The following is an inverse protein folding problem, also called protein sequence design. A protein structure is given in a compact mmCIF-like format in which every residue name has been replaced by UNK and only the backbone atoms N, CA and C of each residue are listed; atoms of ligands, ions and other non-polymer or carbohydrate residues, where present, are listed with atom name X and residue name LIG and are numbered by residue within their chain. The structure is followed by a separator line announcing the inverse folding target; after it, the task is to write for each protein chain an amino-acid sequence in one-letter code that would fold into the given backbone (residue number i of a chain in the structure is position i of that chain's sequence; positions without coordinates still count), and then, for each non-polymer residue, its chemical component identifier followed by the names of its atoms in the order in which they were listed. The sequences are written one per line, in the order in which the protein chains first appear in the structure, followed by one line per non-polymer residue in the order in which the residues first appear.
data_IF_145221330710
#
_entry.id   IF_145221330710
#
_cell.length_a   1.000
_cell.length_b   1.000
_cell.length_c   1.000
_cell.angle_alpha   90.00
_cell.angle_beta   90.00
_cell.angle_gamma   90.00
#
_symmetry.space_group_name_H-M   'P 1'
#
loop_
_entity.id
_entity.type
_entity.pdbx_description
1 polymer ?
#
# COMPACT_ATOMS: atom_id res chain seq x y z
N UNK A 1 -10.78 -8.04 17.44
CA UNK A 1 -11.88 -7.22 16.66
C UNK A 1 -11.27 -6.18 15.69
N UNK A 2 -9.96 -6.10 14.46
CA UNK A 2 -9.68 -5.90 13.79
C UNK A 2 -9.65 -6.25 12.54
N UNK A 3 -10.20 -5.57 11.29
CA UNK A 3 -9.83 -6.19 9.73
C UNK A 3 -10.00 -4.79 9.35
N UNK A 4 -8.62 -4.72 8.29
CA UNK A 4 -8.08 -3.49 7.96
C UNK A 4 -8.59 -3.36 6.54
N UNK A 5 -9.56 -3.36 5.85
CA UNK A 5 -10.11 -3.72 4.85
C UNK A 5 -9.43 -2.97 3.64
N UNK A 6 -8.03 -3.16 3.28
CA UNK A 6 -7.21 -3.17 1.90
C UNK A 6 -7.46 -1.42 1.19
N UNK A 7 -8.08 -0.45 2.17
CA UNK A 7 -7.29 1.48 1.64
C UNK A 7 -6.99 1.83 2.11
N UNK A 8 -5.59 2.78 1.99
CA UNK A 8 -5.07 3.43 2.83
C UNK A 8 -4.87 4.55 2.00
N UNK A 9 -5.35 6.00 2.48
CA UNK A 9 -5.41 7.09 2.04
C UNK A 9 -4.87 7.99 2.97
N UNK A 10 -4.45 7.83 4.06
CA UNK A 10 -4.48 8.60 5.58
C UNK A 10 -2.95 8.42 6.18
N UNK A 11 -2.45 9.02 6.23
CA UNK A 11 -0.90 8.65 6.96
C UNK A 11 -1.18 7.72 7.97
N UNK A 12 -1.82 7.84 8.86
CA UNK A 12 -2.23 7.06 10.33
C UNK A 12 -2.67 6.17 9.96
N UNK A 13 -2.92 5.16 8.63
CA UNK A 13 -3.23 4.28 8.52
C UNK A 13 -2.22 3.74 7.53
N UNK A 14 -1.12 4.37 6.77
CA UNK A 14 0.31 4.01 6.45
C UNK A 14 1.11 3.92 8.09
N UNK A 15 0.92 4.69 8.57
CA UNK A 15 1.91 4.53 9.84
C UNK A 15 1.71 2.88 10.90
N UNK A 16 0.23 2.63 11.17
CA UNK A 16 -0.17 1.12 11.24
C UNK A 16 0.04 -0.01 10.44
N UNK A 17 -0.08 0.22 9.25
CA UNK A 17 0.74 -0.41 8.51
C UNK A 17 2.28 -0.72 8.30
N UNK A 18 2.77 -0.28 8.91
CA UNK A 18 4.35 -0.04 8.87
C UNK A 18 4.96 -0.40 9.55
N UNK A 19 4.24 -0.25 10.97
CA UNK A 19 4.44 -0.86 12.23
C UNK A 19 4.20 -2.52 12.04
N UNK A 20 2.82 -2.99 11.07
CA UNK A 20 3.02 -4.44 11.07
C UNK A 20 4.22 -4.97 10.49
N UNK A 21 4.78 -4.00 8.77
CA UNK A 21 5.76 -4.27 8.21
C UNK A 21 6.98 -4.70 8.82
N UNK A 22 7.11 -3.92 10.02
CA UNK A 22 8.68 -3.55 10.64
C UNK A 22 9.02 -5.08 11.23
N UNK A 23 8.05 -5.74 11.34
CA UNK A 23 8.19 -7.17 12.25
C UNK A 23 8.10 -8.20 10.80
N UNK A 24 7.42 -8.12 9.81
CA UNK A 24 7.48 -9.00 8.96
C UNK A 24 8.70 -9.48 7.87
N UNK A 25 8.75 -10.98 8.53
CA UNK A 25 9.36 -11.53 7.63
C UNK A 25 9.57 -11.30 5.74
N UNK A 26 8.63 -11.60 5.68
CA UNK A 26 8.29 -11.35 4.12
C UNK A 26 7.12 -10.71 4.18
N UNK A 27 7.72 -9.84 2.68
CA UNK A 27 6.33 -8.85 2.29
C UNK A 27 5.81 -9.31 0.73
N UNK A 28 4.56 -9.36 0.03
CA UNK A 28 4.25 -9.14 -1.44
C UNK A 28 4.33 -7.45 -1.48
N UNK A 29 4.88 -6.70 -3.03
CA UNK A 29 4.93 -5.80 -3.15
C UNK A 29 4.32 -5.72 -4.91
N UNK A 30 3.54 -4.40 -4.98
CA UNK A 30 2.85 -4.52 -6.57
C UNK A 30 3.14 -3.01 -6.58
N UNK A 31 3.08 -2.71 -7.53
CA UNK A 31 2.78 -1.13 -8.22
C UNK A 31 2.16 -0.63 -9.33
N UNK A 32 0.95 0.07 -9.34
CA UNK A 32 0.21 0.77 -10.74
C UNK A 32 0.66 1.94 -11.11
N UNK A 33 0.56 2.26 -12.15
CA UNK A 33 0.95 3.51 -13.29
C UNK A 33 0.03 4.55 -13.95
N UNK A 34 -0.30 5.74 -13.70
CA UNK A 34 -0.64 6.17 -14.56
C UNK A 34 0.20 6.46 -15.52
N UNK A 35 -0.32 6.48 -16.87
CA UNK A 35 1.25 6.80 -18.41
C UNK A 35 0.16 7.72 -19.34
N UNK A 36 -1.13 7.95 -18.92
CA UNK A 36 -1.13 9.00 -19.60
C UNK A 36 -0.81 10.67 -19.49
N UNK A 37 -0.83 11.36 -19.98
CA UNK A 37 -0.63 13.00 -20.37
C UNK A 37 0.16 13.22 -19.32
N UNK A 38 1.65 12.24 -18.50
CA UNK A 38 2.44 12.41 -17.90
C UNK A 38 3.76 12.24 -18.71
N UNK A 39 4.63 13.03 -18.53
CA UNK A 39 6.55 12.85 -18.78
C UNK A 39 7.16 11.78 -17.91
N UNK A 40 6.56 11.66 -17.27
CA UNK A 40 7.09 10.54 -16.03
C UNK A 40 5.88 9.57 -15.81
N UNK A 41 5.79 8.39 -15.62
CA UNK A 41 5.12 7.52 -14.96
C UNK A 41 4.69 8.34 -13.53
N UNK A 42 3.50 8.13 -13.22
CA UNK A 42 2.88 8.80 -11.51
C UNK A 42 2.54 7.36 -11.09
N UNK A 43 2.52 6.76 -9.65
CA UNK A 43 2.31 6.15 -8.96
C UNK A 43 0.90 6.16 -8.94
N UNK A 44 -0.01 5.22 -9.71
CA UNK A 44 -1.64 5.39 -9.16
C UNK A 44 -1.99 4.14 -7.76
N UNK A 45 -1.26 3.15 -7.61
CA UNK A 45 -1.57 2.61 -6.30
C UNK A 45 -0.24 1.83 -6.27
N UNK A 46 -0.05 1.87 -4.89
CA UNK A 46 0.71 0.68 -4.10
C UNK A 46 0.04 -0.58 -3.69
N UNK A 47 0.61 -1.73 -3.50
CA UNK A 47 0.03 -3.35 -2.97
C UNK A 47 0.68 -3.50 -2.23
N UNK A 48 0.52 -4.11 -0.90
CA UNK A 48 0.82 -4.49 -0.23
C UNK A 48 0.32 -6.13 0.34
N UNK A 49 1.17 -6.91 0.56
CA UNK A 49 0.44 -8.37 0.79
C UNK A 49 1.24 -8.55 2.23
N UNK A 50 0.77 -9.27 3.25
CA UNK A 50 1.28 -9.41 4.47
C UNK A 50 1.05 -10.16 4.88
N UNK A 51 1.37 -11.27 5.94
CA UNK A 51 0.58 -12.53 6.32
C UNK A 51 -0.32 -12.97 5.53
N UNK A 52 -2.20 -13.00 5.83
CA UNK A 52 -3.30 -13.07 5.15
C UNK A 52 -3.94 -12.04 4.71
N UNK A 53 -3.30 -10.64 4.81
CA UNK A 53 -3.77 -9.35 4.13
C UNK A 53 -3.70 -8.81 3.36
N UNK A 54 -3.99 -8.15 2.64
CA UNK A 54 -3.81 -7.17 1.59
C UNK A 54 -4.14 -5.83 1.24
N UNK A 55 -3.06 -4.89 1.24
CA UNK A 55 -3.21 -3.52 1.51
C UNK A 55 -3.28 -2.44 -0.12
N UNK A 56 -3.77 -1.72 -0.18
CA UNK A 56 -3.86 -0.86 -0.94
C UNK A 56 -3.88 0.65 -0.84
N UNK A 57 -2.87 1.19 -1.28
CA UNK A 57 -2.43 2.73 -0.73
C UNK A 57 -2.15 3.53 -2.06
N UNK A 58 -3.11 4.44 -1.75
CA UNK A 58 -3.11 5.51 -2.37
C UNK A 58 -2.61 6.54 -2.63
N UNK A 59 -1.24 6.73 -3.54
CA UNK A 59 -0.50 7.39 -3.66
C UNK A 59 -0.29 8.68 -4.03
N UNK A 60 -0.77 9.80 -2.40
CA UNK A 60 -0.92 11.08 -2.75
C UNK A 60 -0.29 11.93 -3.22
#
# INVERSE_FOLDING_TARGET
MVSIPGWIDHQTHLDALTDVLTDAPLIGLDTEFVRVSTFHPKPGLIQIAVDEDAYLIDPL
#
